data_IF_307270575888
#
_entry.id   IF_307270575888
#
_cell.length_a   1.000
_cell.length_b   1.000
_cell.length_c   1.000
_cell.angle_alpha   90.00
_cell.angle_beta   90.00
_cell.angle_gamma   90.00
#
_symmetry.space_group_name_H-M   'P 1'
#
loop_
_entity.id
_entity.type
_entity.pdbx_description
1 polymer ?
#
# COMPACT_ATOMS: atom_id res chain seq x y z
N UNK A 1 -5.58 7.50 -10.66
CA UNK A 1 -5.25 7.53 -9.01
C UNK A 1 -3.85 8.01 -8.74
N UNK A 2 -2.85 7.60 -9.21
CA UNK A 2 -1.53 8.06 -8.98
C UNK A 2 -1.57 9.56 -9.21
N UNK A 3 -1.32 9.82 -10.76
CA UNK A 3 -1.01 10.98 -11.47
C UNK A 3 -2.09 12.08 -10.24
N UNK A 4 -2.74 12.10 -9.67
CA UNK A 4 -3.80 13.29 -9.33
C UNK A 4 -3.02 13.29 -8.10
N UNK A 5 -2.81 12.68 -7.33
CA UNK A 5 -1.82 12.44 -5.86
C UNK A 5 -0.53 13.46 -6.03
N UNK A 6 0.14 12.68 -6.97
CA UNK A 6 1.34 13.15 -7.44
C UNK A 6 1.44 14.79 -7.78
N UNK A 7 0.16 15.22 -8.48
CA UNK A 7 -0.20 16.67 -8.52
C UNK A 7 -0.85 17.18 -7.60
N UNK A 8 -1.36 16.53 -6.69
CA UNK A 8 -1.46 17.49 -5.55
C UNK A 8 -0.17 17.93 -4.33
N UNK A 9 0.99 16.68 -4.27
CA UNK A 9 1.37 16.64 -3.86
C UNK A 9 2.28 18.10 -3.92
N UNK A 10 2.31 18.54 -5.65
CA UNK A 10 3.14 19.31 -6.25
C UNK A 10 2.63 21.16 -5.70
N UNK A 11 0.94 21.10 -5.91
CA UNK A 11 0.51 21.64 -5.65
C UNK A 11 0.90 22.19 -3.87
N UNK A 12 0.67 21.49 -3.19
CA UNK A 12 1.08 21.53 -1.90
C UNK A 12 2.55 21.88 -1.62
N UNK A 13 3.16 21.56 -2.22
CA UNK A 13 4.93 22.00 -2.19
C UNK A 13 5.11 23.49 -2.50
N UNK A 14 4.65 23.83 -3.39
CA UNK A 14 4.17 25.07 -4.50
C UNK A 14 3.45 26.17 -3.18
N UNK A 15 2.69 25.42 -2.55
CA UNK A 15 1.93 26.46 -1.22
C UNK A 15 2.66 26.81 -0.18
N UNK A 16 3.84 26.01 -0.20
CA UNK A 16 4.34 25.83 1.48
C UNK A 16 5.39 26.40 0.68
N UNK A 17 5.87 26.94 -0.40
CA UNK A 17 7.21 28.06 -0.41
C UNK A 17 6.72 29.48 -0.85
N UNK A 18 5.21 29.66 -0.89
CA UNK A 18 4.62 30.93 -1.12
C UNK A 18 4.69 31.53 0.38
N UNK A 19 4.57 31.11 1.34
CA UNK A 19 4.39 31.30 2.76
C UNK A 19 4.11 30.28 4.13
N UNK A 20 4.29 31.06 5.18
CA UNK A 20 5.41 30.52 6.14
C UNK A 20 3.46 30.11 7.66
N UNK A 21 2.80 30.99 7.60
CA UNK A 21 1.96 30.66 8.32
C UNK A 21 0.99 29.32 8.46
N UNK A 22 0.65 28.31 7.59
CA UNK A 22 0.21 27.28 7.30
C UNK A 22 1.81 26.28 6.79
N UNK A 23 1.54 25.51 7.76
CA UNK A 23 2.36 24.40 6.92
C UNK A 23 1.90 22.92 6.54
N UNK A 24 2.30 22.69 5.01
CA UNK A 24 1.95 21.69 4.55
C UNK A 24 2.81 20.98 4.58
N UNK A 25 2.56 19.00 4.87
CA UNK A 25 3.30 18.24 5.30
C UNK A 25 2.56 16.85 3.89
N UNK A 26 3.00 16.14 3.53
CA UNK A 26 2.44 15.08 3.05
C UNK A 26 3.17 13.78 3.11
N UNK A 27 2.68 12.73 3.33
CA UNK A 27 2.98 11.32 3.76
C UNK A 27 2.91 10.33 2.70
N UNK A 28 3.39 9.80 2.16
CA UNK A 28 3.32 8.43 1.16
C UNK A 28 3.38 7.09 2.08
N UNK A 29 2.32 6.41 2.16
CA UNK A 29 2.35 4.77 2.24
C UNK A 29 1.31 3.70 1.46
N UNK A 30 2.04 2.78 1.15
CA UNK A 30 1.23 1.94 0.32
C UNK A 30 0.27 1.44 1.31
N UNK A 31 -0.40 -0.05 0.87
CA UNK A 31 -1.54 -0.34 1.69
C UNK A 31 -1.94 -0.85 3.03
N UNK A 32 -2.72 -0.24 3.46
CA UNK A 32 -3.67 -0.54 4.54
C UNK A 32 -4.16 -1.29 4.97
N UNK A 33 -3.89 -2.67 5.59
CA UNK A 33 -4.46 -3.81 5.85
C UNK A 33 -5.46 -3.85 6.27
N UNK A 34 -7.16 -4.59 5.98
CA UNK A 34 -8.99 -4.45 5.92
C UNK A 34 -9.25 -2.86 6.16
N UNK A 35 -8.31 -1.77 4.84
CA UNK A 35 -9.15 -0.56 4.56
C UNK A 35 -10.08 -0.96 3.22
N UNK A 36 -10.98 -0.34 3.69
CA UNK A 36 -12.34 -0.41 2.67
C UNK A 36 -12.08 -0.61 1.09
N UNK A 37 -12.23 -1.10 0.71
CA UNK A 37 -12.10 -1.55 -1.10
C UNK A 37 -10.73 -2.28 -1.55
N UNK A 38 -9.74 -2.68 -0.25
CA UNK A 38 -8.66 -3.22 -0.61
C UNK A 38 -8.50 -4.72 -1.04
N UNK A 39 -7.91 -5.15 -1.23
CA UNK A 39 -7.82 -6.61 -1.66
C UNK A 39 -8.50 -7.57 -0.14
N UNK A 40 -8.07 -7.98 1.01
CA UNK A 40 -8.31 -8.26 2.04
C UNK A 40 -9.77 -8.60 2.17
N UNK A 41 -10.94 -7.75 2.45
CA UNK A 41 -12.29 -7.25 2.44
C UNK A 41 -12.93 -8.08 0.96
N UNK A 42 -12.04 -8.19 -0.36
CA UNK A 42 -12.83 -8.67 -1.62
C UNK A 42 -12.44 -10.10 -0.73
N UNK A 43 -11.38 -10.35 -1.12
CA UNK A 43 -10.80 -12.13 -0.18
C UNK A 43 -12.06 -12.64 0.52
N UNK A 44 -12.11 -12.11 1.95
CA UNK A 44 -13.43 -12.45 2.60
C UNK A 44 -14.72 -12.47 1.99
N UNK A 45 -14.75 -11.85 1.18
CA UNK A 45 -16.42 -12.00 0.62
C UNK A 45 -16.36 -13.07 -0.29
N UNK A 46 -15.54 -13.51 -1.43
CA UNK A 46 -15.20 -14.43 -2.25
C UNK A 46 -14.69 -15.52 -1.85
N UNK A 47 -14.35 -15.65 -0.84
CA UNK A 47 -14.34 -16.83 0.15
C UNK A 47 -15.28 -16.98 1.43
N UNK A 48 -15.90 -16.41 1.47
CA UNK A 48 -17.16 -16.95 2.16
C UNK A 48 -18.27 -17.10 1.13
N UNK A 49 -18.01 -16.58 -0.23
CA UNK A 49 -19.38 -16.77 -0.80
C UNK A 49 -18.86 -18.35 -1.36
N UNK A 50 -18.02 -19.38 -1.00
CA UNK A 50 -17.44 -20.33 -1.32
C UNK A 50 -17.17 -19.95 -3.04
N UNK A 51 -16.79 -18.90 -3.54
CA UNK A 51 -15.80 -18.40 -4.73
C UNK A 51 -14.52 -18.37 -5.19
N UNK A 52 -13.96 -18.73 -6.38
CA UNK A 52 -12.88 -18.46 -6.18
C UNK A 52 -12.18 -16.99 -6.11
N UNK A 53 -11.10 -16.88 -5.47
CA UNK A 53 -10.31 -15.99 -5.29
C UNK A 53 -10.17 -15.63 -6.84
N UNK A 54 -10.03 -14.07 -7.17
CA UNK A 54 -9.53 -12.92 -8.11
C UNK A 54 -8.06 -12.20 -7.88
N UNK A 55 -7.36 -12.98 -8.34
CA UNK A 55 -5.86 -12.47 -8.29
C UNK A 55 -5.83 -11.61 -9.60
N UNK A 56 -4.89 -10.48 -9.65
CA UNK A 56 -4.82 -9.48 -11.18
C UNK A 56 -3.83 -10.71 -12.08
N UNK A 57 -2.59 -10.61 -11.21
CA UNK A 57 -1.17 -11.16 -10.91
C UNK A 57 -0.58 -12.22 -10.49
N UNK A 58 0.15 -12.99 -10.44
CA UNK A 58 0.55 -14.43 -9.47
C UNK A 58 1.98 -13.45 -9.29
N UNK A 59 2.73 -12.80 -9.67
CA UNK A 59 4.00 -11.89 -9.17
C UNK A 59 3.55 -10.32 -8.49
N UNK A 60 2.00 -10.25 -9.10
CA UNK A 60 1.96 -8.67 -7.99
C UNK A 60 2.17 -8.49 -6.27
N UNK A 61 3.03 -7.96 -5.98
CA UNK A 61 3.37 -7.82 -4.77
C UNK A 61 3.38 -6.25 -4.24
N UNK A 62 2.69 -6.11 -3.04
CA UNK A 62 1.97 -4.49 -1.96
C UNK A 62 3.04 -4.81 -0.99
N UNK A 63 3.03 -3.38 -0.41
CA UNK A 63 3.59 -3.07 1.07
C UNK A 63 2.35 -3.02 1.59
N UNK A 64 2.37 -4.13 2.93
CA UNK A 64 1.20 -3.52 4.17
C UNK A 64 1.83 -3.19 5.04
N UNK A 65 0.95 -1.97 6.08
CA UNK A 65 0.70 -1.65 7.52
C UNK A 65 -0.48 -1.67 8.46
N UNK A 66 -0.71 -2.32 8.98
CA UNK A 66 -2.01 -2.01 10.11
C UNK A 66 -2.41 -0.57 9.97
N UNK A 67 -3.59 -0.54 10.23
CA UNK A 67 -4.33 0.97 10.53
C UNK A 67 -3.81 1.96 11.92
N UNK A 68 -3.87 1.08 13.03
CA UNK A 68 -2.82 1.54 14.15
C UNK A 68 -1.34 2.14 13.85
N UNK A 69 -0.51 1.41 12.63
CA UNK A 69 0.75 1.93 12.80
C UNK A 69 0.56 2.92 11.61
N UNK A 70 -0.35 2.92 10.74
CA UNK A 70 -0.26 3.82 9.80
C UNK A 70 -0.75 5.20 9.83
N UNK A 71 -1.84 5.28 11.35
CA UNK A 71 -2.03 6.25 11.90
C UNK A 71 -0.98 7.18 13.11
N UNK A 72 -0.60 6.03 13.79
CA UNK A 72 0.49 6.40 14.77
C UNK A 72 1.96 7.13 13.93
N UNK A 73 2.19 6.82 12.48
CA UNK A 73 3.31 7.28 11.70
C UNK A 73 2.87 8.58 11.20
N UNK A 74 1.59 8.88 10.94
CA UNK A 74 1.12 10.14 10.20
C UNK A 74 1.17 10.94 10.73
N UNK A 75 0.82 10.58 12.43
CA UNK A 75 0.62 11.58 13.51
C UNK A 75 1.91 12.13 13.56
N UNK A 76 3.16 11.60 13.61
CA UNK A 76 4.56 12.04 14.33
C UNK A 76 4.97 12.59 12.45
N UNK A 77 4.90 11.91 11.94
CA UNK A 77 5.40 12.58 10.51
C UNK A 77 4.77 14.08 10.50
N UNK A 78 3.49 14.26 10.68
CA UNK A 78 2.82 15.75 10.98
C UNK A 78 3.54 16.42 11.92
N UNK A 79 3.93 15.85 13.00
CA UNK A 79 4.49 16.48 14.31
C UNK A 79 6.25 17.33 14.08
N UNK A 80 6.63 16.46 13.11
CA UNK A 80 7.98 16.69 12.25
C UNK A 80 8.39 17.77 11.32
N UNK A 81 6.89 18.20 11.26
CA UNK A 81 6.67 18.58 9.19
C UNK A 81 7.48 20.37 9.85
N UNK A 82 8.16 20.42 9.04
CA UNK A 82 8.28 22.13 8.84
C UNK A 82 7.97 23.02 7.72
N UNK A 83 7.63 21.91 6.77
CA UNK A 83 6.62 22.37 5.50
C UNK A 83 7.14 22.41 4.16
N UNK A 84 6.24 22.14 3.51
CA UNK A 84 6.74 21.09 1.95
C UNK A 84 6.79 20.45 1.93
N UNK A 85 6.97 19.13 3.56
CA UNK A 85 8.15 17.97 3.44
C UNK A 85 6.95 16.78 2.89
N UNK A 86 8.03 15.86 2.11
CA UNK A 86 7.22 14.58 1.86
C UNK A 86 8.05 13.36 2.52
N UNK A 87 7.19 13.19 3.63
CA UNK A 87 7.81 11.91 4.12
C UNK A 87 7.67 10.38 3.48
N UNK A 88 7.87 9.54 3.73
CA UNK A 88 7.59 8.04 3.62
C UNK A 88 7.68 6.96 4.47
N UNK A 89 6.74 6.25 4.63
CA UNK A 89 7.20 5.43 5.67
C UNK A 89 7.79 4.32 5.25
N UNK A 90 8.54 3.68 6.67
CA UNK A 90 9.06 1.97 6.22
C UNK A 90 7.56 1.45 6.36
N UNK A 91 7.63 0.46 5.90
CA UNK A 91 6.77 -0.63 5.57
C UNK A 91 6.70 -2.30 5.70
N UNK A 92 8.21 -2.30 5.88
CA UNK A 92 9.10 -3.25 6.08
C UNK A 92 8.57 -4.43 4.68
N UNK A 93 8.92 -5.48 4.48
CA UNK A 93 9.00 -6.24 3.27
C UNK A 93 7.42 -6.79 2.62
N UNK A 94 7.74 -5.99 1.36
CA UNK A 94 7.03 -6.70 0.39
C UNK A 94 6.00 -8.12 0.35
N UNK A 95 4.45 -7.93 0.77
CA UNK A 95 3.55 -9.19 0.36
C UNK A 95 3.14 -9.26 -0.55
N UNK A 96 3.53 -10.78 -1.26
CA UNK A 96 2.69 -11.24 -2.61
C UNK A 96 1.23 -11.80 -2.01
N UNK A 97 0.53 -11.43 -3.36
CA UNK A 97 -0.77 -11.26 -3.38
C UNK A 97 -1.17 -12.42 -3.32
N UNK A 98 -0.78 -13.66 -3.76
CA UNK A 98 -0.83 -14.98 -4.19
C UNK A 98 -0.49 -15.62 -2.60
N UNK A 99 0.54 -15.33 -1.83
CA UNK A 99 0.88 -15.76 -0.54
C UNK A 99 -0.39 -15.34 0.32
N UNK A 100 -0.70 -13.97 0.43
CA UNK A 100 -2.05 -13.52 1.12
C UNK A 100 -2.99 -14.25 0.22
N UNK A 101 -3.63 -14.56 -0.30
CA UNK A 101 -5.09 -15.66 -1.09
C UNK A 101 -5.01 -16.71 -0.36
N UNK A 102 -3.68 -17.35 -0.60
CA UNK A 102 -3.33 -18.61 0.18
C UNK A 102 -3.69 -19.00 1.76
N UNK A 103 -3.06 -17.83 2.03
CA UNK A 103 -2.93 -17.74 3.53
C UNK A 103 -4.06 -17.77 4.02
N UNK A 104 -5.07 -16.89 3.58
CA UNK A 104 -6.35 -16.45 4.43
C UNK A 104 -7.37 -17.76 3.71
N UNK A 105 -7.26 -18.58 2.94
CA UNK A 105 -8.27 -19.97 2.64
C UNK A 105 -7.55 -20.90 3.52
N UNK A 106 -6.45 -20.96 4.05
CA UNK A 106 -5.61 -21.39 4.93
C UNK A 106 -6.90 -21.51 6.50
N UNK A 107 -6.55 -20.13 6.86
CA UNK A 107 -7.19 -19.66 8.49
C UNK A 107 -8.44 -19.74 7.84
N UNK A 108 -8.87 -19.65 7.00
CA UNK A 108 -10.72 -19.97 7.29
C UNK A 108 -11.01 -21.47 7.19
N UNK A 109 -10.40 -22.27 7.47
CA UNK A 109 -10.44 -23.31 7.49
C UNK A 109 -10.54 -24.46 5.77
N UNK A 110 -10.17 -23.99 5.09
CA UNK A 110 -10.57 -24.39 3.48
C UNK A 110 -9.02 -24.65 3.12
N UNK A 111 -9.04 -25.51 2.19
CA UNK A 111 -7.77 -25.82 1.10
C UNK A 111 -8.00 -24.73 -0.50
N UNK A 112 -7.28 -24.69 -0.43
CA UNK A 112 -6.20 -24.10 -2.03
C UNK A 112 -6.80 -25.26 -3.03
N UNK A 113 -7.46 -25.30 -4.26
CA UNK A 113 -8.01 -26.08 -5.18
C UNK A 113 -6.67 -25.47 -6.37
N UNK A 114 -6.23 -26.40 -6.28
CA UNK A 114 -4.89 -26.53 -7.68
C UNK A 114 -4.19 -27.87 -7.90
N UNK A 115 -3.12 -28.03 -8.74
CA UNK A 115 -3.04 -29.11 -9.27
C UNK A 115 -2.53 -30.24 -8.59
N UNK A 116 -2.20 -29.80 -7.73
CA UNK A 116 -1.53 -30.72 -6.47
C UNK A 116 -2.49 -30.95 -5.08
N UNK A 117 -3.70 -29.92 -5.04
CA UNK A 117 -4.83 -30.48 -4.51
C UNK A 117 -6.17 -30.10 -5.19
N UNK A 118 -6.76 -31.12 -6.03
CA UNK A 118 -8.24 -31.39 -7.36
C UNK A 118 -9.16 -31.06 -6.23
N UNK A 119 -9.00 -31.35 -5.26
CA UNK A 119 -9.98 -31.84 -4.55
C UNK A 119 -10.14 -30.49 -3.42
N UNK A 120 -9.30 -29.47 -3.55
CA UNK A 120 -9.29 -28.35 -2.66
C UNK A 120 -10.86 -27.69 -2.98
N UNK A 121 -10.74 -26.83 -1.75
CA UNK A 121 -12.49 -25.68 -1.22
C UNK A 121 -12.54 -24.45 -2.12
N UNK A 122 -11.35 -23.85 -2.83
CA UNK A 122 -11.30 -22.72 -3.34
C UNK A 122 -10.13 -22.40 -4.47
N UNK A 123 -10.80 -22.20 -5.62
CA UNK A 123 -9.73 -21.58 -6.67
C UNK A 123 -9.70 -20.70 -6.56
N UNK A 124 -8.08 -20.44 -7.20
CA UNK A 124 -7.15 -19.05 -7.86
C UNK A 124 -7.18 -18.66 -9.55
N UNK A 125 -7.88 -17.73 -8.92
CA UNK A 125 -8.21 -17.47 -10.41
C UNK A 125 -7.37 -15.75 -11.00
N UNK A 126 -6.62 -16.40 -12.19
CA UNK A 126 -5.72 -15.62 -12.53
C UNK A 126 -6.57 -14.34 -13.70
N UNK A 127 -6.86 -12.94 -13.52
CA UNK A 127 -7.44 -12.01 -14.50
C UNK A 127 -7.05 -11.60 -15.05
N UNK A 128 -5.47 -11.28 -15.27
CA UNK A 128 -4.74 -10.40 -15.88
C UNK A 128 -4.58 -9.29 -14.65
N UNK A 129 -3.44 -7.61 -15.32
CA UNK A 129 -3.72 -6.66 -14.67
C UNK A 129 -4.85 -5.62 -15.47
N UNK A 130 -5.23 -4.55 -14.77
CA UNK A 130 -5.89 -3.52 -15.05
C UNK A 130 -5.41 -2.96 -15.30
N UNK A 131 -6.08 -1.90 -16.34
CA UNK A 131 -5.48 -0.64 -16.88
C UNK A 131 -4.66 0.01 -15.71
N UNK A 132 -3.23 0.71 -15.99
CA UNK A 132 -2.77 1.32 -15.00
C UNK A 132 -2.10 0.15 -13.82
N UNK A 133 -2.44 -0.68 -13.90
CA UNK A 133 -2.28 -1.45 -12.39
C UNK A 133 -0.57 -1.81 -12.34
N UNK A 134 0.41 -1.28 -11.60
CA UNK A 134 1.62 -1.80 -11.37
C UNK A 134 1.90 -3.42 -11.15
N UNK A 135 3.11 -3.88 -11.23
CA UNK A 135 3.14 -5.21 -10.46
C UNK A 135 3.86 -5.20 -9.32
N UNK A 136 4.70 -4.05 -9.40
CA UNK A 136 5.84 -3.81 -7.48
C UNK A 136 5.36 -1.96 -7.54
N UNK A 137 4.70 -1.63 -6.40
CA UNK A 137 4.54 -0.08 -5.93
C UNK A 137 5.85 0.42 -5.44
N UNK A 138 6.51 1.45 -6.23
CA UNK A 138 7.16 2.49 -5.84
C UNK A 138 6.50 3.35 -4.50
N UNK A 139 7.61 3.33 -3.63
CA UNK A 139 7.32 4.12 -2.21
C UNK A 139 7.59 5.39 -2.72
N UNK A 140 8.75 5.78 -3.39
CA UNK A 140 9.72 6.97 -3.85
C UNK A 140 9.47 6.32 -5.12
N UNK A 141 9.89 8.43 -5.27
CA UNK A 141 10.03 8.65 -6.87
C UNK A 141 11.21 9.13 -7.56
N UNK A 142 12.58 9.30 -6.31
CA UNK A 142 14.08 9.22 -6.32
C UNK A 142 14.36 8.26 -4.67
N UNK A 143 15.65 8.05 -5.10
CA UNK A 143 16.21 6.97 -4.40
C UNK A 143 16.63 8.27 -3.11
N UNK A 144 16.37 9.69 -3.21
CA UNK A 144 17.34 10.56 -2.88
C UNK A 144 16.07 10.99 -1.22
N UNK A 145 16.31 9.83 -0.15
CA UNK A 145 15.36 10.01 1.13
C UNK A 145 16.58 10.71 2.15
N UNK A 146 16.46 11.33 3.30
CA UNK A 146 17.06 11.85 4.66
C UNK A 146 16.53 11.03 5.53
N UNK A 147 17.14 10.47 6.82
CA UNK A 147 16.51 9.99 7.70
C UNK A 147 16.16 11.20 8.58
N UNK A 148 14.55 10.85 9.47
CA UNK A 148 14.57 11.65 10.22
C UNK A 148 14.31 11.21 12.01
N UNK A 149 13.77 11.84 12.99
CA UNK A 149 14.45 11.62 14.18
C UNK A 149 13.29 10.13 14.53
N UNK A 150 12.44 9.98 13.57
CA UNK A 150 11.92 8.10 13.87
C UNK A 150 12.22 7.39 12.82
N UNK A 151 12.80 6.38 13.13
CA UNK A 151 12.98 4.91 12.45
C UNK A 151 12.71 4.65 11.02
N UNK A 152 11.07 4.60 11.05
CA UNK A 152 10.13 4.09 10.08
C UNK A 152 9.77 5.33 9.61
N UNK A 153 10.44 6.70 9.50
CA UNK A 153 10.08 7.95 8.53
C UNK A 153 10.73 8.41 8.23
N UNK A 154 10.89 8.36 6.58
CA UNK A 154 11.58 9.06 5.95
C UNK A 154 11.41 10.17 5.29
N UNK A 155 12.22 11.06 4.97
CA UNK A 155 11.81 12.14 4.12
C UNK A 155 12.59 11.86 2.67
N UNK A 156 11.63 12.50 1.27
CA UNK A 156 11.81 12.71 0.75
C UNK A 156 12.60 14.20 0.14
N UNK A 157 14.04 13.83 -0.52
CA UNK A 157 14.49 15.12 -1.32
C UNK A 157 13.76 14.89 -2.72
N UNK A 158 13.07 15.61 -3.01
CA UNK A 158 12.59 15.87 -4.42
C UNK A 158 13.05 17.01 -5.23
N UNK A 159 14.09 16.90 -6.09
CA UNK A 159 15.13 18.27 -6.76
C UNK A 159 13.58 18.76 -7.65
N UNK A 160 13.21 19.92 -7.18
CA UNK A 160 12.12 20.04 -8.21
C UNK A 160 12.78 20.84 -9.72
#
# INVERSE_FOLDING_TARGET
MGATKRVAELILQALAQKQNNTQFTMVRFGNVLGSSGSVIPLFTKQIKENGPITITDKNIIRYFMTIPESVELVIQAGAMGKGGDVFVLDMGEPVRIDDLARKMVHLSGLEVKDDNNPNGDIEIHYIGLRPGEKLFEELLISDNVSETEHPLIMRAEENL
#
